data_IF_167207565105
#
_entry.id   IF_167207565105
#
_cell.length_a   1.000
_cell.length_b   1.000
_cell.length_c   1.000
_cell.angle_alpha   90.00
_cell.angle_beta   90.00
_cell.angle_gamma   90.00
#
_symmetry.space_group_name_H-M   'P 1'
#
loop_
_entity.id
_entity.type
_entity.pdbx_description
1 polymer ?
#
# COMPACT_ATOMS: atom_id res chain seq x y z
N UNK A 1 40.39 -23.52 -89.40
CA UNK A 1 40.05 -22.29 -88.97
C UNK A 1 39.10 -23.01 -87.25
N UNK A 2 40.17 -22.92 -86.27
CA UNK A 2 39.34 -23.42 -84.89
C UNK A 2 38.86 -21.77 -84.18
N UNK A 3 37.66 -22.41 -84.12
CA UNK A 3 36.77 -21.57 -82.96
C UNK A 3 37.22 -21.87 -81.72
N UNK A 4 37.99 -21.48 -80.73
CA UNK A 4 38.52 -21.55 -79.22
C UNK A 4 37.05 -20.60 -78.34
N UNK A 5 36.22 -21.40 -77.81
CA UNK A 5 35.47 -21.23 -76.99
C UNK A 5 36.22 -20.81 -76.04
N UNK A 6 36.03 -20.28 -74.79
CA UNK A 6 36.90 -19.85 -73.65
C UNK A 6 35.61 -19.91 -72.78
N UNK A 7 34.69 -20.68 -71.62
CA UNK A 7 34.37 -20.62 -70.31
C UNK A 7 35.12 -20.18 -69.37
N UNK A 8 34.91 -19.34 -68.69
CA UNK A 8 35.46 -18.57 -67.45
C UNK A 8 35.05 -19.46 -66.28
N UNK A 9 35.74 -20.31 -65.80
CA UNK A 9 35.42 -20.99 -64.59
C UNK A 9 36.01 -19.69 -63.24
N UNK A 10 34.85 -19.57 -62.26
CA UNK A 10 35.35 -18.46 -61.30
C UNK A 10 36.37 -19.14 -60.27
N UNK A 11 37.32 -19.27 -60.10
CA UNK A 11 38.19 -20.34 -58.98
C UNK A 11 38.45 -19.17 -58.26
N UNK A 12 38.47 -18.81 -56.84
CA UNK A 12 38.47 -17.69 -55.85
C UNK A 12 39.95 -18.59 -55.33
N UNK A 13 40.92 -18.51 -55.86
CA UNK A 13 42.23 -19.09 -55.08
C UNK A 13 42.79 -17.76 -54.00
N UNK A 14 42.39 -18.45 -52.74
CA UNK A 14 42.65 -17.70 -51.55
C UNK A 14 44.45 -18.13 -51.54
N UNK A 15 45.05 -17.02 -52.08
CA UNK A 15 47.11 -17.35 -51.73
C UNK A 15 47.25 -16.00 -51.02
N UNK A 16 47.64 -16.28 -49.77
CA UNK A 16 48.02 -15.37 -48.83
C UNK A 16 48.35 -13.72 -48.68
N UNK A 17 47.89 -13.49 -49.68
CA UNK A 17 48.57 -11.98 -50.20
C UNK A 17 47.87 -10.86 -51.30
N UNK A 18 47.30 -12.14 -52.24
CA UNK A 18 46.19 -10.93 -53.28
C UNK A 18 44.91 -11.02 -53.02
N UNK A 19 44.01 -10.47 -53.11
CA UNK A 19 42.74 -10.38 -53.49
C UNK A 19 42.52 -10.43 -55.12
N UNK A 20 42.15 -10.93 -55.89
CA UNK A 20 41.97 -10.73 -57.38
C UNK A 20 39.89 -10.22 -57.54
N UNK A 21 40.13 -9.38 -58.47
CA UNK A 21 38.79 -8.78 -58.03
C UNK A 21 38.77 -8.76 -60.01
N UNK A 22 37.76 -9.75 -60.23
CA UNK A 22 37.63 -10.01 -61.67
C UNK A 22 38.99 -10.50 -61.98
N UNK A 23 39.61 -11.23 -63.56
CA UNK A 23 40.76 -11.92 -63.82
C UNK A 23 41.74 -10.70 -63.85
N UNK A 24 41.04 -9.48 -64.12
CA UNK A 24 41.95 -8.06 -64.69
C UNK A 24 42.60 -6.93 -63.69
N UNK A 25 41.82 -7.49 -62.50
CA UNK A 25 43.02 -6.51 -61.20
C UNK A 25 43.51 -6.98 -60.38
N UNK A 26 44.64 -6.99 -60.14
CA UNK A 26 45.73 -7.48 -59.44
C UNK A 26 46.05 -5.83 -58.06
N UNK A 27 45.79 -6.53 -57.06
CA UNK A 27 46.02 -5.82 -55.99
C UNK A 27 47.54 -6.05 -55.34
N UNK A 28 47.92 -4.85 -54.94
CA UNK A 28 49.48 -5.42 -54.35
C UNK A 28 49.38 -5.41 -53.10
N UNK A 29 50.09 -5.94 -52.44
CA UNK A 29 50.23 -6.06 -50.46
C UNK A 29 49.93 -5.06 -50.05
N UNK A 30 50.25 -3.73 -50.24
CA UNK A 30 49.70 -2.32 -49.92
C UNK A 30 48.31 -1.99 -50.34
N UNK A 31 47.83 -2.37 -51.03
CA UNK A 31 46.63 -1.98 -51.65
C UNK A 31 45.20 -1.47 -50.73
N UNK A 32 44.91 -0.75 -50.55
CA UNK A 32 43.63 -0.23 -49.55
C UNK A 32 42.79 0.20 -50.80
N UNK A 33 41.47 -0.16 -50.03
CA UNK A 33 40.08 0.16 -50.70
C UNK A 33 39.49 1.12 -49.77
N UNK A 34 39.46 2.35 -49.41
CA UNK A 34 39.23 3.44 -48.97
C UNK A 34 37.44 3.55 -48.85
N UNK A 35 36.90 3.48 -47.84
CA UNK A 35 35.06 3.46 -47.84
C UNK A 35 34.96 4.32 -48.89
N UNK A 36 35.46 5.56 -48.73
CA UNK A 36 35.13 6.38 -49.80
C UNK A 36 34.89 6.13 -51.03
N UNK A 37 35.27 5.17 -51.79
CA UNK A 37 35.74 4.59 -52.90
C UNK A 37 34.59 3.49 -53.25
N UNK A 38 34.15 2.90 -52.12
CA UNK A 38 33.13 1.96 -52.64
C UNK A 38 31.55 2.75 -53.04
N UNK A 39 31.45 2.17 -54.72
CA UNK A 39 30.36 2.71 -54.91
C UNK A 39 28.91 1.73 -54.30
N UNK A 40 27.43 2.73 -54.37
CA UNK A 40 26.31 1.97 -53.74
C UNK A 40 26.60 1.50 -52.32
N UNK A 41 27.74 2.37 -51.59
CA UNK A 41 27.25 2.34 -50.10
C UNK A 41 26.00 2.28 -49.27
N UNK A 42 25.46 1.27 -48.32
CA UNK A 42 24.52 1.31 -48.22
C UNK A 42 24.67 2.45 -46.85
N UNK A 43 23.55 3.49 -46.71
CA UNK A 43 23.12 4.48 -45.82
C UNK A 43 23.23 3.76 -44.06
N UNK A 44 24.35 4.32 -43.51
CA UNK A 44 24.49 3.87 -42.08
C UNK A 44 23.76 4.86 -41.37
N UNK A 45 22.72 4.90 -40.44
CA UNK A 45 22.08 5.69 -39.82
C UNK A 45 23.18 5.93 -38.60
N UNK A 46 23.34 7.72 -38.56
CA UNK A 46 24.09 8.37 -37.69
C UNK A 46 23.37 8.36 -36.73
N UNK A 47 23.86 8.11 -35.45
CA UNK A 47 23.13 8.36 -34.26
C UNK A 47 22.65 9.95 -33.80
N UNK A 48 21.81 10.09 -33.76
CA UNK A 48 21.33 11.59 -33.86
C UNK A 48 22.29 12.17 -32.53
N UNK A 49 22.60 13.44 -32.50
CA UNK A 49 23.26 14.03 -31.33
C UNK A 49 22.65 14.16 -30.19
N UNK A 50 21.46 13.78 -30.08
CA UNK A 50 20.35 13.93 -28.90
C UNK A 50 20.39 13.04 -28.43
N UNK A 51 20.94 11.45 -28.64
CA UNK A 51 20.93 10.07 -28.39
C UNK A 51 22.25 10.40 -27.72
N UNK A 52 22.82 10.23 -26.89
CA UNK A 52 24.15 10.55 -26.33
C UNK A 52 24.32 8.72 -25.59
N UNK A 53 23.75 8.37 -24.40
CA UNK A 53 24.21 7.41 -24.15
C UNK A 53 23.10 5.88 -23.86
N UNK A 54 22.22 6.16 -24.22
CA UNK A 54 20.93 4.96 -24.43
C UNK A 54 21.18 3.85 -25.04
N UNK A 55 21.24 2.66 -24.65
CA UNK A 55 21.23 1.35 -24.85
C UNK A 55 20.24 0.64 -24.75
N UNK A 56 19.18 0.04 -26.33
CA UNK A 56 18.30 -0.34 -26.44
C UNK A 56 18.50 -1.82 -26.59
N UNK A 57 18.15 -2.78 -26.72
CA UNK A 57 18.55 -4.39 -26.96
C UNK A 57 16.57 -5.10 -27.20
N UNK A 58 16.59 -6.54 -27.69
CA UNK A 58 15.42 -7.01 -27.95
C UNK A 58 14.90 -6.89 -26.75
N UNK A 59 15.28 -6.98 -25.61
CA UNK A 59 14.37 -6.80 -24.55
C UNK A 59 14.94 -5.92 -23.06
N UNK A 60 16.04 -4.91 -23.21
CA UNK A 60 16.41 -4.03 -22.23
C UNK A 60 16.50 -2.40 -22.54
N UNK A 61 15.82 -1.43 -21.75
CA UNK A 61 15.89 0.03 -21.93
C UNK A 61 16.70 0.45 -21.06
N UNK A 62 17.96 0.96 -21.68
CA UNK A 62 19.31 1.02 -20.42
C UNK A 62 19.43 2.96 -20.62
N UNK A 63 19.19 3.37 -19.87
CA UNK A 63 19.05 4.77 -19.91
C UNK A 63 19.86 5.55 -18.02
N UNK A 64 21.10 6.01 -18.60
CA UNK A 64 21.40 6.75 -16.74
C UNK A 64 20.31 7.52 -16.30
N UNK A 65 19.32 7.90 -17.03
CA UNK A 65 18.47 9.10 -16.52
C UNK A 65 17.22 9.08 -17.68
N UNK A 66 16.00 9.14 -17.31
CA UNK A 66 15.08 9.35 -18.13
C UNK A 66 14.05 10.97 -17.65
N UNK A 67 13.86 12.11 -18.25
CA UNK A 67 13.37 13.10 -18.17
C UNK A 67 12.42 13.49 -19.09
N UNK A 68 10.95 13.32 -18.34
CA UNK A 68 9.89 14.46 -19.08
C UNK A 68 9.28 12.69 -20.01
N UNK A 69 8.05 13.17 -20.24
CA UNK A 69 7.31 12.05 -21.12
C UNK A 69 6.14 10.93 -19.96
N UNK A 70 5.26 10.20 -20.49
CA UNK A 70 4.18 9.38 -20.35
C UNK A 70 4.84 8.47 -19.88
N UNK A 71 4.84 7.42 -19.14
CA UNK A 71 5.07 6.22 -19.08
C UNK A 71 3.93 5.43 -19.11
N UNK A 72 3.24 4.19 -20.07
CA UNK A 72 2.43 3.89 -20.20
C UNK A 72 2.88 2.23 -21.10
N UNK A 73 2.24 1.49 -19.77
CA UNK A 73 2.88 0.24 -19.89
C UNK A 73 1.22 -1.10 -19.70
N UNK A 74 1.02 -1.28 -20.70
CA UNK A 74 -0.05 -1.94 -20.71
C UNK A 74 -1.52 -1.26 -22.02
N UNK A 75 -2.65 -2.00 -22.03
CA UNK A 75 -3.21 -1.40 -23.01
C UNK A 75 -4.97 -1.25 -22.66
N UNK A 76 -5.84 -0.66 -22.93
CA UNK A 76 -7.22 -0.09 -22.73
C UNK A 76 -7.24 0.10 -20.79
N UNK A 77 -7.78 -0.27 -19.89
CA UNK A 77 -7.87 -0.58 -18.25
C UNK A 77 -6.65 -0.86 -17.80
N UNK A 78 -6.63 -1.95 -18.57
CA UNK A 78 -5.27 -2.95 -17.80
C UNK A 78 -3.87 -2.37 -18.18
N UNK A 79 -3.47 -1.36 -17.45
CA UNK A 79 -2.40 -0.36 -17.69
C UNK A 79 -1.70 0.22 -16.67
N UNK A 80 -0.20 0.52 -16.56
CA UNK A 80 0.07 1.16 -15.52
C UNK A 80 0.56 2.50 -16.45
N UNK A 81 0.58 3.82 -15.27
CA UNK A 81 0.75 5.30 -16.11
C UNK A 81 1.26 6.11 -15.12
N UNK A 82 2.39 6.64 -15.35
CA UNK A 82 2.93 8.14 -15.06
C UNK A 82 2.93 8.64 -15.60
N UNK A 83 2.08 10.33 -16.01
CA UNK A 83 2.04 11.19 -16.65
C UNK A 83 2.06 12.59 -15.77
N UNK A 84 1.57 13.64 -16.07
CA UNK A 84 1.26 14.97 -15.75
C UNK A 84 0.42 14.83 -14.21
N UNK A 85 -0.50 13.82 -14.38
CA UNK A 85 -1.40 13.73 -13.33
C UNK A 85 -1.26 12.72 -11.80
N UNK A 86 0.08 12.07 -12.18
CA UNK A 86 0.97 11.30 -10.70
C UNK A 86 1.01 10.18 -11.41
N UNK A 87 1.10 8.95 -10.68
CA UNK A 87 1.28 7.39 -10.68
C UNK A 87 -0.09 6.48 -10.96
N UNK A 88 -0.59 5.96 -11.90
CA UNK A 88 -2.03 5.04 -11.50
C UNK A 88 -1.67 3.73 -12.41
N UNK A 89 -2.56 2.71 -11.81
CA UNK A 89 -2.93 1.65 -12.48
C UNK A 89 -4.20 1.22 -12.34
N UNK A 90 -4.37 0.46 -13.45
CA UNK A 90 -5.84 -0.02 -13.40
C UNK A 90 -6.53 0.72 -14.20
N UNK A 91 -6.49 1.56 -14.74
CA UNK A 91 -7.46 2.38 -15.33
C UNK A 91 -6.78 3.00 -16.00
N UNK A 92 -7.00 3.54 -17.76
CA UNK A 92 -6.22 4.60 -18.81
C UNK A 92 -6.71 5.77 -17.79
N UNK A 93 -7.38 6.47 -17.18
CA UNK A 93 -7.85 7.43 -16.67
C UNK A 93 -7.35 7.81 -15.10
N UNK A 94 -6.89 8.79 -14.99
CA UNK A 94 -6.30 8.87 -13.32
C UNK A 94 -7.49 9.20 -12.73
N UNK A 95 -8.93 9.86 -13.08
CA UNK A 95 -9.47 9.38 -11.61
C UNK A 95 -10.39 8.00 -11.42
N UNK A 96 -10.22 7.36 -12.34
CA UNK A 96 -10.88 6.01 -12.09
C UNK A 96 -9.55 4.93 -11.94
N UNK A 97 -8.39 5.40 -11.74
CA UNK A 97 -7.83 4.55 -11.28
C UNK A 97 -7.61 3.70 -9.85
N UNK A 98 -8.14 2.07 -9.78
CA UNK A 98 -8.02 1.89 -8.30
C UNK A 98 -6.93 1.93 -7.20
N UNK A 99 -6.59 2.45 -8.29
CA UNK A 99 -4.54 2.27 -7.38
C UNK A 99 -3.84 3.80 -8.25
N UNK A 100 -3.91 4.82 -7.43
CA UNK A 100 -3.40 6.23 -8.20
C UNK A 100 -2.80 7.25 -6.16
N UNK A 101 -1.56 7.42 -7.02
CA UNK A 101 -0.81 8.81 -6.56
C UNK A 101 -1.08 10.12 -7.01
N UNK A 102 -1.51 10.99 -6.68
CA UNK A 102 -1.64 12.42 -7.36
C UNK A 102 -0.51 13.53 -7.27
N UNK A 103 0.00 14.59 -8.02
CA UNK A 103 1.17 15.16 -7.92
C UNK A 103 1.50 16.02 -6.18
N UNK A 104 0.48 16.04 -5.48
CA UNK A 104 0.77 16.65 -4.29
C UNK A 104 0.67 15.27 -3.40
N UNK A 105 0.87 14.06 -3.57
CA UNK A 105 0.89 13.12 -2.77
C UNK A 105 -0.20 12.05 -2.02
N UNK A 106 -1.65 12.28 -2.79
CA UNK A 106 -3.13 11.77 -2.18
C UNK A 106 -2.67 10.26 -2.64
N UNK A 107 -2.80 9.37 -2.20
CA UNK A 107 -3.15 7.96 -2.49
C UNK A 107 -4.37 7.80 -2.29
N UNK A 108 -4.45 6.98 -3.24
CA UNK A 108 -6.02 6.51 -3.18
C UNK A 108 -5.65 4.92 -3.70
N UNK A 109 -6.08 3.81 -2.74
CA UNK A 109 -5.95 2.22 -3.05
C UNK A 109 -7.40 2.18 -2.83
N UNK A 110 -8.27 0.51 -3.84
CA UNK A 110 -9.07 -0.05 -3.04
C UNK A 110 -8.17 -1.14 -3.02
N UNK A 111 -8.72 -1.91 -1.50
CA UNK A 111 -8.58 -2.83 -1.14
C UNK A 111 -6.88 -2.87 -0.57
N UNK A 112 -6.35 -1.81 -0.13
CA UNK A 112 -5.11 -1.34 0.19
C UNK A 112 -4.26 -2.46 1.30
N UNK A 113 -3.11 -3.03 1.60
CA UNK A 113 -2.12 -3.58 2.72
C UNK A 113 -1.61 -2.36 3.12
N UNK A 114 -1.54 -2.30 4.33
CA UNK A 114 -0.73 -1.21 5.05
C UNK A 114 0.00 -1.83 6.29
N UNK A 115 1.51 -1.72 6.24
CA UNK A 115 2.24 -2.12 7.76
C UNK A 115 2.93 -0.64 7.75
N UNK A 116 3.45 -0.64 9.03
CA UNK A 116 4.19 0.80 9.87
C UNK A 116 3.07 1.51 10.55
N UNK A 117 4.20 2.47 10.38
CA UNK A 117 2.94 3.65 11.47
C UNK A 117 2.79 4.97 10.84
N UNK A 118 1.55 5.37 11.03
CA UNK A 118 0.83 6.45 10.66
C UNK A 118 0.37 7.42 11.64
N UNK A 119 1.08 8.27 10.85
CA UNK A 119 1.44 9.96 11.84
C UNK A 119 0.46 10.89 11.59
N UNK A 120 -0.48 11.96 11.78
CA UNK A 120 -1.05 13.22 11.73
C UNK A 120 -2.48 12.94 10.70
N UNK A 121 -2.73 11.34 11.03
CA UNK A 121 -3.91 11.24 9.62
C UNK A 121 -5.44 11.24 10.60
N UNK A 122 -6.55 11.50 9.64
CA UNK A 122 -8.20 10.96 10.25
C UNK A 122 -8.02 9.69 9.60
N UNK A 123 -8.50 9.17 10.58
CA UNK A 123 -8.88 7.42 9.58
C UNK A 123 -10.37 7.27 10.30
N UNK A 124 -11.55 7.32 8.81
CA UNK A 124 -12.73 7.25 9.10
C UNK A 124 -13.38 5.73 8.15
N UNK A 125 -13.64 5.13 8.87
CA UNK A 125 -14.04 3.76 8.69
C UNK A 125 -14.90 2.61 9.75
N UNK A 126 -15.69 2.11 9.11
CA UNK A 126 -16.15 1.17 10.35
C UNK A 126 -16.19 0.22 11.48
N UNK A 127 -14.50 0.17 11.23
CA UNK A 127 -13.71 -0.66 11.98
C UNK A 127 -12.69 -0.77 12.05
N UNK A 128 -11.71 -0.27 12.96
CA UNK A 128 -10.17 0.13 13.18
C UNK A 128 -10.40 -1.57 14.16
N UNK A 129 -9.65 -2.29 13.55
CA UNK A 129 -8.51 -3.33 14.74
C UNK A 129 -6.86 -3.01 14.57
N UNK A 130 -6.96 -3.51 15.75
CA UNK A 130 -5.72 -3.49 16.51
C UNK A 130 -5.04 -4.11 16.44
N UNK A 131 -5.24 -5.77 16.03
CA UNK A 131 -4.41 -6.85 15.49
C UNK A 131 -5.29 -8.10 14.48
N UNK A 132 -4.55 -8.48 13.92
CA UNK A 132 -5.17 -9.75 13.17
C UNK A 132 -5.81 -10.92 13.63
N UNK A 133 -5.70 -11.36 15.12
CA UNK A 133 -5.80 -11.78 16.33
C UNK A 133 -7.74 -11.67 16.65
N UNK A 134 -8.68 -11.92 16.59
CA UNK A 134 -9.11 -11.79 18.28
C UNK A 134 -8.95 -11.48 19.37
N UNK A 135 -7.49 -11.67 19.74
CA UNK A 135 -6.69 -11.39 21.57
C UNK A 135 -6.21 -9.91 21.06
N UNK A 136 -6.96 -8.95 21.78
CA UNK A 136 -6.32 -7.33 22.04
C UNK A 136 -6.29 -6.25 21.57
N UNK A 137 -8.23 -6.49 20.97
CA UNK A 137 -8.39 -5.16 19.87
C UNK A 137 -9.13 -4.19 20.81
N UNK A 138 -8.66 -3.15 20.34
CA UNK A 138 -9.41 -1.43 20.72
C UNK A 138 -10.04 -1.02 18.90
N UNK A 139 -11.19 -1.51 19.33
CA UNK A 139 -12.30 -1.22 18.12
C UNK A 139 -13.15 0.45 18.64
N UNK A 140 -12.64 1.28 17.90
CA UNK A 140 -12.93 2.61 17.30
C UNK A 140 -14.15 1.97 16.47
N UNK A 141 -15.52 2.25 16.56
CA UNK A 141 -16.74 2.34 15.42
C UNK A 141 -17.47 3.72 15.71
N UNK A 142 -18.04 3.53 14.69
CA UNK A 142 -19.02 5.27 14.26
C UNK A 142 -19.54 5.19 15.76
N UNK A 143 -20.20 4.32 16.44
CA UNK A 143 -20.82 4.63 17.83
C UNK A 143 -19.99 4.39 19.33
N UNK A 144 -18.79 4.48 19.50
CA UNK A 144 -17.81 4.38 20.23
C UNK A 144 -16.27 3.75 20.74
N UNK A 145 -16.26 3.61 21.62
CA UNK A 145 -15.12 2.31 21.96
C UNK A 145 -15.94 0.94 22.35
N UNK A 146 -15.40 0.11 21.45
CA UNK A 146 -16.18 -1.14 21.75
C UNK A 146 -14.96 -2.31 21.82
N UNK A 147 -14.89 -3.18 22.48
CA UNK A 147 -13.90 -4.27 22.55
C UNK A 147 -14.87 -5.60 22.49
N UNK A 148 -13.71 -6.44 21.79
CA UNK A 148 -14.04 -7.82 21.18
C UNK A 148 -13.12 -8.64 21.98
N UNK A 149 -13.71 -9.85 22.27
CA UNK A 149 -12.90 -11.27 22.15
C UNK A 149 -12.50 -11.69 21.34
N UNK A 150 -12.10 -13.23 21.05
CA UNK A 150 -11.96 -13.70 20.47
C UNK A 150 -12.58 -14.34 19.05
N UNK A 151 -13.59 -14.18 19.76
CA UNK A 151 -15.22 -15.17 18.82
C UNK A 151 -15.51 -14.07 17.97
N UNK A 152 -15.22 -12.63 18.45
CA UNK A 152 -16.13 -11.79 17.19
C UNK A 152 -17.23 -11.28 18.02
N UNK A 153 -16.94 -11.69 19.47
CA UNK A 153 -18.81 -11.10 20.28
C UNK A 153 -17.65 -9.66 21.46
N UNK A 154 -18.68 -8.38 21.60
CA UNK A 154 -18.35 -7.56 22.70
C UNK A 154 -18.02 -7.67 23.99
N UNK A 155 -16.74 -7.48 24.32
CA UNK A 155 -16.19 -7.83 25.53
C UNK A 155 -15.08 -6.59 26.08
N UNK A 156 -15.69 -6.09 26.92
CA UNK A 156 -14.45 -4.56 27.81
C UNK A 156 -15.03 -2.94 27.82
N UNK A 157 -14.54 -2.53 27.69
CA UNK A 157 -15.48 -0.62 27.88
C UNK A 157 -16.13 -1.18 26.59
N UNK A 158 -17.67 -0.78 26.90
CA UNK A 158 -18.83 -0.75 25.50
C UNK A 158 -19.53 0.62 25.75
N UNK A 159 -18.95 1.50 25.30
CA UNK A 159 -19.13 3.17 24.78
C UNK A 159 -20.19 2.65 23.28
N UNK A 160 -21.19 2.09 23.60
CA UNK A 160 -21.91 1.44 22.80
C UNK A 160 -23.27 1.98 22.36
N UNK A 161 -24.12 2.05 20.80
CA UNK A 161 -25.64 2.47 21.26
C UNK A 161 -26.41 0.85 20.78
N UNK A 162 -26.11 0.36 21.90
CA UNK A 162 -27.62 -0.55 21.95
C UNK A 162 -28.62 -0.04 22.98
N UNK A 163 -29.66 -0.64 23.55
CA UNK A 163 -30.54 -0.15 24.32
C UNK A 163 -30.32 1.20 25.37
N UNK A 164 -28.77 0.02 26.07
CA UNK A 164 -28.11 0.80 27.27
C UNK A 164 -26.87 0.95 27.35
N UNK A 165 -26.28 1.90 27.90
CA UNK A 165 -24.72 1.85 28.40
C UNK A 165 -23.82 1.18 29.47
N UNK A 166 -22.96 0.55 28.89
CA UNK A 166 -22.52 -0.14 30.32
C UNK A 166 -20.84 -0.12 30.20
N UNK A 167 -20.34 -0.32 31.58
CA UNK A 167 -18.63 -0.11 31.64
C UNK A 167 -18.51 -1.29 32.17
N UNK A 168 -17.57 -2.31 31.92
CA UNK A 168 -18.01 -3.28 32.49
C UNK A 168 -16.58 -3.87 33.10
N UNK A 169 -16.12 -4.36 34.43
CA UNK A 169 -14.81 -4.59 34.90
C UNK A 169 -14.77 -6.48 35.05
N UNK A 170 -13.33 -6.92 34.60
CA UNK A 170 -13.13 -8.41 35.16
C UNK A 170 -11.89 -8.59 35.65
N UNK A 171 -11.94 -9.82 36.37
CA UNK A 171 -10.82 -9.99 36.97
C UNK A 171 -10.80 -11.56 36.65
N UNK A 172 -9.55 -11.82 35.91
CA UNK A 172 -9.12 -13.33 35.82
C UNK A 172 -10.16 -14.07 34.87
N UNK A 173 -10.98 -13.19 34.00
CA UNK A 173 -12.15 -13.69 32.96
C UNK A 173 -13.35 -13.37 33.59
N UNK A 174 -13.46 -13.26 34.85
CA UNK A 174 -14.24 -13.74 35.40
C UNK A 174 -15.06 -12.32 35.74
N UNK A 175 -16.28 -11.66 35.25
CA UNK A 175 -17.12 -10.69 35.25
C UNK A 175 -17.33 -10.04 37.22
N UNK A 176 -16.82 -9.03 37.33
CA UNK A 176 -16.82 -8.47 38.51
C UNK A 176 -17.96 -7.89 38.92
N UNK A 177 -18.71 -6.81 37.91
CA UNK A 177 -19.60 -5.98 37.97
C UNK A 177 -19.52 -5.24 36.98
N UNK A 178 -20.38 -3.66 36.99
CA UNK A 178 -19.93 -2.85 36.24
C UNK A 178 -20.80 -1.13 36.70
N UNK A 179 -20.88 -0.22 35.52
CA UNK A 179 -21.42 0.78 35.53
C UNK A 179 -22.35 0.61 34.38
N UNK A 180 -23.88 0.62 34.70
CA UNK A 180 -24.56 -0.03 33.73
C UNK A 180 -25.61 1.10 33.68
N UNK A 181 -26.75 1.41 32.66
CA UNK A 181 -27.85 2.13 32.09
C UNK A 181 -28.78 1.24 32.67
N UNK A 182 -29.85 0.88 33.15
CA UNK A 182 -30.67 -0.21 33.14
C UNK A 182 -31.98 1.12 33.28
N UNK A 183 -32.30 1.00 31.88
CA UNK A 183 -33.74 1.60 31.58
C UNK A 183 -33.84 3.25 32.14
N UNK A 184 -34.43 3.30 33.11
CA UNK A 184 -34.33 4.79 33.95
C UNK A 184 -33.46 5.11 35.16
N UNK A 185 -32.61 4.20 35.29
CA UNK A 185 -31.37 3.84 36.42
C UNK A 185 -30.47 4.07 35.90
N UNK A 186 -29.06 4.75 36.67
CA UNK A 186 -27.92 3.86 36.46
C UNK A 186 -27.59 3.15 37.72
N UNK A 187 -27.26 2.33 37.68
CA UNK A 187 -26.73 1.05 38.42
C UNK A 187 -25.50 0.59 38.48
N UNK A 188 -24.65 0.71 39.76
CA UNK A 188 -23.67 0.04 39.88
C UNK A 188 -23.98 -1.55 40.38
N UNK A 189 -23.06 -2.66 39.53
CA UNK A 189 -23.55 -3.74 40.23
C UNK A 189 -22.15 -4.66 40.21
N UNK A 190 -22.46 -5.80 41.20
CA UNK A 190 -21.01 -6.22 41.18
C UNK A 190 -21.89 -8.07 41.53
N UNK A 191 -20.78 -8.86 40.92
CA UNK A 191 -21.27 -10.42 41.16
C UNK A 191 -20.68 -11.15 41.99
N UNK A 192 -19.53 -10.58 42.65
CA UNK A 192 -18.01 -11.41 43.56
C UNK A 192 -18.15 -10.37 44.89
N UNK A 193 -18.39 -10.06 45.95
CA UNK A 193 -18.46 -9.22 46.67
C UNK A 193 -19.04 -8.13 47.42
N UNK A 194 -19.17 -7.26 48.04
CA UNK A 194 -19.47 -5.75 48.33
C UNK A 194 -19.19 -5.00 47.26
N UNK A 195 -20.00 -3.95 46.92
CA UNK A 195 -19.91 -2.96 46.31
C UNK A 195 -19.40 -2.15 47.44
N UNK A 196 -17.53 -1.64 47.73
CA UNK A 196 -17.31 -0.47 48.43
C UNK A 196 -17.54 0.68 47.83
N UNK A 197 -18.17 1.57 48.59
CA UNK A 197 -17.94 3.18 48.39
C UNK A 197 -17.06 4.18 49.26
N UNK A 198 -16.23 4.42 49.28
CA UNK A 198 -14.90 4.75 50.32
C UNK A 198 -14.72 6.03 49.70
N UNK A 199 -14.75 7.03 50.79
CA UNK A 199 -13.87 8.39 50.75
C UNK A 199 -12.34 8.06 51.60
N UNK A 200 -11.61 8.77 51.81
CA UNK A 200 -10.17 9.08 52.32
C UNK A 200 -10.62 9.70 53.79
N UNK A 201 -9.52 9.16 54.93
CA UNK A 201 -9.78 9.11 56.13
C UNK A 201 -10.25 10.66 56.39
N UNK A 202 -10.26 11.78 55.68
CA UNK A 202 -11.36 13.21 56.19
C UNK A 202 -12.26 13.77 55.63
N UNK A 203 -12.56 12.80 54.45
CA UNK A 203 -13.74 13.53 53.65
C UNK A 203 -14.75 12.30 53.87
N UNK A 204 -15.68 12.65 53.00
CA UNK A 204 -17.35 11.96 52.96
C UNK A 204 -17.64 11.87 51.95
N UNK A 205 -18.52 10.61 51.96
CA UNK A 205 -19.39 9.95 50.70
C UNK A 205 -20.86 10.83 51.03
N UNK A 206 -20.97 11.24 49.91
CA UNK A 206 -22.18 12.16 50.25
C UNK A 206 -23.20 11.98 49.16
N UNK A 207 -24.69 11.16 49.65
CA UNK A 207 -25.76 11.04 49.37
C UNK A 207 -26.59 11.98 48.91
N UNK A 208 -26.84 12.41 47.99
CA UNK A 208 -28.67 13.49 48.01
C UNK A 208 -29.70 13.13 47.14
N UNK A 209 -30.31 13.50 47.92
CA UNK A 209 -31.99 13.44 47.32
C UNK A 209 -32.92 12.02 48.59
N UNK A 210 -33.68 11.92 47.68
CA UNK A 210 -34.48 10.75 48.53
C UNK A 210 -33.47 9.55 48.34
N UNK A 211 -32.79 9.07 49.58
CA UNK A 211 -32.17 7.89 49.95
C UNK A 211 -33.11 7.07 50.17
N UNK A 212 -33.25 5.92 49.39
CA UNK A 212 -34.14 4.82 49.70
C UNK A 212 -33.55 3.24 50.51
N UNK A 213 -34.12 3.12 51.58
CA UNK A 213 -33.03 2.16 52.38
C UNK A 213 -34.33 0.93 52.55
N UNK A 214 -35.64 1.29 51.92
CA UNK A 214 -36.64 -0.28 52.17
C UNK A 214 -36.54 -1.12 52.46
N UNK A 215 -35.56 -1.39 51.32
CA UNK A 215 -35.30 -3.13 51.10
C UNK A 215 -33.84 -3.23 51.39
N UNK A 216 -33.19 -2.72 52.64
CA UNK A 216 -32.45 -2.75 52.86
C UNK A 216 -31.65 -2.75 54.77
N UNK A 217 -31.29 -3.74 54.95
CA UNK A 217 -30.24 -3.74 56.28
C UNK A 217 -29.30 -3.10 56.17
N UNK A 218 -29.58 -1.78 57.57
CA UNK A 218 -28.29 -0.84 56.95
C UNK A 218 -27.66 -0.84 59.10
N UNK A 219 -26.99 -0.82 59.08
CA UNK A 219 -26.17 -0.87 60.51
C UNK A 219 -25.02 0.43 60.53
N UNK A 220 -24.97 0.63 61.61
CA UNK A 220 -24.25 1.98 61.98
C UNK A 220 -24.39 3.27 61.59
N UNK A 221 -25.50 3.70 60.91
CA UNK A 221 -26.09 4.84 60.64
C UNK A 221 -26.53 5.61 62.25
N UNK A 222 -26.19 7.06 62.74
CA UNK A 222 -26.43 7.63 63.47
C UNK A 222 -27.41 8.56 62.72
N UNK A 223 -28.96 8.61 62.49
CA UNK A 223 -29.45 9.60 61.80
C UNK A 223 -29.40 10.92 62.87
N UNK A 224 -28.78 12.04 62.39
CA UNK A 224 -29.13 13.51 62.99
C UNK A 224 -30.03 13.91 61.88
N UNK A 225 -31.33 14.19 63.08
CA UNK A 225 -32.57 15.58 62.58
C UNK A 225 -31.94 16.59 63.10
N UNK A 226 -32.45 17.25 61.85
CA UNK A 226 -31.93 18.85 61.67
C UNK A 226 -33.21 19.27 62.82
#
# INVERSE_FOLDING_TARGET
MNIIIRRTLNLIILSNTKLLLGENAFMGPNARISWTQVTEQPVIPVLPAYIASTKITSTTIESPSIFGGTIAIGSGNNVFKADSEGIHLGNASFVNAPFRVSMDGKLTALDGTFTGTITGSTITGSTIKTATTSAGNLELSGSGFIARNTLGEKNGVVIDNGNFSSVDFYYRDQYRGGIAQTAGNLALTTTMGPIIIEAAQASSTMFRGKVDFTNATVTGIVAKFG
#
